data_IF_280438286559
#
_entry.id   IF_280438286559
#
_cell.length_a   1.000
_cell.length_b   1.000
_cell.length_c   1.000
_cell.angle_alpha   90.00
_cell.angle_beta   90.00
_cell.angle_gamma   90.00
#
_symmetry.space_group_name_H-M   'P 1'
#
loop_
_entity.id
_entity.type
_entity.pdbx_description
1 polymer ?
#
# COMPACT_ATOMS: atom_id res chain seq x y z
N UNK A 1 -6.11 -60.05 -47.40
CA UNK A 1 -5.56 -58.98 -47.44
C UNK A 1 -5.88 -58.07 -46.87
N UNK A 2 -5.06 -57.50 -45.28
CA UNK A 2 -5.14 -57.53 -44.65
C UNK A 2 -4.26 -56.02 -43.98
N UNK A 3 -4.98 -55.05 -44.07
CA UNK A 3 -4.16 -53.53 -44.13
C UNK A 3 -4.00 -53.34 -42.12
N UNK A 4 -2.80 -53.13 -42.43
CA UNK A 4 -2.35 -52.98 -41.19
C UNK A 4 -1.89 -51.28 -41.14
N UNK A 5 -3.05 -50.28 -40.20
CA UNK A 5 -2.53 -48.88 -40.10
C UNK A 5 -1.35 -48.52 -39.23
N UNK A 6 -0.59 -48.28 -39.61
CA UNK A 6 0.39 -47.40 -38.39
C UNK A 6 -0.43 -46.75 -37.00
N UNK A 7 -0.16 -47.08 -35.86
CA UNK A 7 -0.35 -46.28 -34.80
C UNK A 7 0.68 -44.88 -34.68
N UNK A 8 0.40 -43.73 -34.34
CA UNK A 8 1.03 -42.26 -34.18
C UNK A 8 1.99 -42.91 -32.51
N UNK A 9 3.43 -42.33 -32.61
CA UNK A 9 4.35 -42.29 -31.54
C UNK A 9 3.95 -41.62 -30.21
N UNK A 10 4.16 -41.34 -28.79
CA UNK A 10 3.69 -40.74 -28.37
C UNK A 10 4.63 -39.42 -28.08
N UNK A 11 4.07 -38.33 -28.22
CA UNK A 11 4.87 -37.12 -28.19
C UNK A 11 5.79 -36.75 -26.69
N UNK A 12 7.11 -36.24 -27.03
CA UNK A 12 7.99 -36.20 -26.03
C UNK A 12 7.05 -35.18 -24.86
N UNK A 13 7.14 -35.72 -23.66
CA UNK A 13 6.77 -34.76 -22.84
C UNK A 13 7.36 -33.64 -22.45
N UNK A 14 6.38 -32.66 -22.44
CA UNK A 14 6.53 -30.99 -22.08
C UNK A 14 7.35 -31.15 -20.99
N UNK A 15 8.80 -30.60 -21.53
CA UNK A 15 9.66 -30.20 -19.79
C UNK A 15 9.14 -28.95 -20.14
N UNK A 16 9.24 -29.27 -18.42
CA UNK A 16 8.90 -28.33 -17.30
C UNK A 16 9.74 -27.26 -17.44
N UNK A 17 9.32 -25.89 -17.37
CA UNK A 17 10.92 -24.98 -17.35
C UNK A 17 11.40 -24.93 -15.96
N UNK A 18 12.37 -24.57 -15.88
CA UNK A 18 13.17 -24.18 -14.30
C UNK A 18 12.40 -23.53 -13.73
N UNK A 19 11.68 -23.71 -12.75
CA UNK A 19 11.54 -22.41 -11.74
C UNK A 19 12.97 -21.48 -11.62
N UNK A 20 12.48 -20.54 -11.03
CA UNK A 20 13.69 -19.65 -11.05
C UNK A 20 14.37 -19.83 -9.51
N UNK A 21 15.06 -19.45 -9.05
CA UNK A 21 15.84 -19.99 -7.71
C UNK A 21 14.79 -19.61 -6.32
N UNK A 22 14.69 -20.93 -6.02
CA UNK A 22 13.53 -21.53 -5.04
C UNK A 22 14.16 -20.55 -3.87
N UNK A 23 14.20 -19.55 -3.28
CA UNK A 23 14.25 -19.22 -2.07
C UNK A 23 14.23 -20.35 -1.34
N UNK A 24 15.22 -20.06 -0.40
CA UNK A 24 15.81 -21.04 1.37
C UNK A 24 13.80 -20.76 1.79
N UNK A 25 13.28 -22.61 2.19
CA UNK A 25 12.53 -22.38 3.23
C UNK A 25 12.79 -21.49 4.56
N UNK A 26 11.73 -20.87 5.39
CA UNK A 26 12.15 -19.96 6.68
C UNK A 26 10.82 -20.42 7.49
N UNK A 27 11.27 -20.64 8.36
CA UNK A 27 10.59 -21.34 9.81
C UNK A 27 10.50 -19.56 10.59
N UNK A 28 9.31 -19.10 10.69
CA UNK A 28 8.93 -18.34 11.91
C UNK A 28 8.52 -18.75 13.15
N UNK A 29 9.33 -18.91 14.01
CA UNK A 29 8.67 -19.29 15.36
C UNK A 29 8.34 -18.19 16.28
N UNK A 30 7.32 -19.21 17.31
CA UNK A 30 7.00 -19.01 18.11
C UNK A 30 5.98 -17.30 17.76
N UNK A 31 6.03 -16.81 17.30
CA UNK A 31 5.17 -15.83 17.06
C UNK A 31 3.08 -15.57 17.72
N UNK A 32 2.75 -14.73 18.48
CA UNK A 32 1.70 -14.65 18.95
C UNK A 32 0.98 -13.77 17.49
N UNK A 33 -0.60 -14.48 17.11
CA UNK A 33 -1.74 -14.13 16.70
C UNK A 33 -2.29 -12.85 17.51
N UNK A 34 -3.29 -12.41 16.30
CA UNK A 34 -4.01 -11.50 17.13
C UNK A 34 -5.55 -12.00 18.00
N UNK A 35 -5.38 -13.73 18.15
CA UNK A 35 -6.22 -14.61 18.46
C UNK A 35 -5.84 -14.58 20.51
N UNK A 36 -4.91 -14.69 20.17
CA UNK A 36 -3.68 -14.96 21.30
C UNK A 36 -2.64 -16.39 21.26
N UNK A 37 -2.79 -17.09 20.17
CA UNK A 37 -2.68 -17.89 20.02
C UNK A 37 -0.59 -18.03 19.18
N UNK A 38 0.39 -18.69 20.41
CA UNK A 38 0.88 -18.67 19.62
C UNK A 38 1.48 -19.73 18.57
N UNK A 39 2.37 -19.65 17.22
CA UNK A 39 1.92 -20.41 16.24
C UNK A 39 3.65 -20.56 15.82
N UNK A 40 3.78 -21.19 15.17
CA UNK A 40 5.17 -21.73 14.20
C UNK A 40 4.81 -21.31 12.69
N UNK A 41 5.31 -20.40 11.74
CA UNK A 41 4.79 -20.87 10.62
C UNK A 41 6.14 -21.04 9.31
N UNK A 42 5.79 -21.76 8.93
CA UNK A 42 6.72 -22.30 7.53
C UNK A 42 6.46 -21.68 6.00
N UNK A 43 7.19 -21.25 5.26
CA UNK A 43 6.83 -20.44 4.16
C UNK A 43 7.72 -20.78 3.25
N UNK A 44 7.48 -20.78 2.27
CA UNK A 44 8.12 -21.55 0.88
C UNK A 44 7.42 -21.29 -0.12
N UNK A 45 8.30 -20.65 -1.64
CA UNK A 45 7.75 -20.50 -2.75
C UNK A 45 6.83 -19.46 -2.93
N UNK A 46 7.03 -18.33 -1.75
CA UNK A 46 6.07 -17.18 -1.78
C UNK A 46 4.53 -17.20 -0.88
N UNK A 47 4.64 -18.84 -0.15
CA UNK A 47 3.45 -18.80 0.51
C UNK A 47 3.83 -19.45 1.56
N UNK A 48 2.59 -19.29 2.66
CA UNK A 48 2.61 -19.79 3.97
C UNK A 48 2.35 -21.52 3.36
N UNK A 49 3.47 -22.45 3.94
CA UNK A 49 3.03 -23.70 3.74
C UNK A 49 2.45 -24.60 5.12
N UNK A 50 2.91 -24.11 6.32
CA UNK A 50 2.32 -24.50 7.10
C UNK A 50 1.87 -23.76 8.72
N UNK A 51 1.13 -23.71 8.94
CA UNK A 51 0.95 -22.80 10.79
C UNK A 51 0.74 -23.68 11.32
N UNK A 52 1.63 -24.32 12.54
CA UNK A 52 1.16 -25.11 14.01
C UNK A 52 1.43 -24.24 14.86
N UNK A 53 0.97 -25.58 16.18
CA UNK A 53 1.50 -24.50 17.49
C UNK A 53 3.06 -24.58 17.99
N UNK A 54 3.55 -23.50 18.46
CA UNK A 54 4.45 -23.27 18.97
C UNK A 54 5.74 -24.42 18.87
N UNK A 55 6.84 -25.32 18.67
CA UNK A 55 7.46 -25.83 18.30
C UNK A 55 6.92 -27.23 17.68
N UNK A 56 5.87 -27.43 17.13
CA UNK A 56 5.27 -28.58 16.14
C UNK A 56 6.23 -28.62 14.40
N UNK A 57 6.46 -27.72 14.18
CA UNK A 57 7.30 -27.73 12.80
C UNK A 57 8.39 -28.38 12.61
N UNK A 58 9.00 -29.06 12.18
CA UNK A 58 10.24 -29.39 12.22
C UNK A 58 10.80 -27.77 11.21
N UNK A 59 12.46 -28.08 12.14
CA UNK A 59 13.15 -26.54 11.16
C UNK A 59 13.38 -27.49 9.93
N UNK A 60 13.12 -26.29 8.83
CA UNK A 60 13.65 -26.35 8.01
C UNK A 60 14.05 -24.92 6.74
N UNK A 61 15.05 -24.80 6.57
CA UNK A 61 15.66 -23.67 6.01
C UNK A 61 16.32 -22.49 7.46
N UNK A 62 15.79 -21.30 6.75
CA UNK A 62 15.86 -20.07 7.73
C UNK A 62 15.08 -20.17 9.06
N UNK A 63 15.82 -19.93 10.06
CA UNK A 63 14.98 -19.91 11.34
C UNK A 63 14.76 -18.82 11.65
N UNK A 64 14.03 -17.85 11.94
CA UNK A 64 13.46 -16.79 12.46
C UNK A 64 12.36 -16.79 13.97
N UNK A 65 13.25 -16.52 15.29
CA UNK A 65 12.55 -16.29 15.96
C UNK A 65 12.12 -15.18 16.67
N UNK A 66 10.63 -15.09 16.75
CA UNK A 66 9.53 -14.27 16.65
C UNK A 66 8.96 -14.09 18.00
N UNK A 67 9.19 -14.59 18.76
CA UNK A 67 9.30 -14.48 20.32
C UNK A 67 8.76 -13.36 21.20
N UNK A 68 7.65 -12.58 21.39
CA UNK A 68 7.69 -11.37 22.09
C UNK A 68 7.45 -10.94 20.64
N UNK A 69 6.69 -10.96 19.27
CA UNK A 69 5.93 -10.87 18.08
C UNK A 69 4.70 -11.13 17.67
N UNK A 70 4.04 -9.78 17.68
CA UNK A 70 3.05 -10.23 16.89
C UNK A 70 2.60 -10.44 15.44
N UNK A 71 2.33 -11.21 15.08
CA UNK A 71 2.22 -11.64 13.38
C UNK A 71 1.05 -11.18 12.65
N UNK A 72 1.21 -10.34 11.86
CA UNK A 72 0.58 -9.28 11.04
C UNK A 72 0.10 -10.23 9.78
N UNK A 73 -0.87 -9.79 8.84
CA UNK A 73 -0.74 -9.51 7.35
C UNK A 73 -0.19 -8.32 7.29
N UNK A 74 0.90 -7.98 5.82
CA UNK A 74 1.70 -6.85 6.06
C UNK A 74 0.97 -5.67 5.34
N UNK A 75 0.72 -4.46 5.70
CA UNK A 75 -0.25 -3.73 5.10
C UNK A 75 0.65 -3.56 4.25
N UNK A 76 -0.13 -2.99 2.73
CA UNK A 76 -0.03 -1.69 1.75
C UNK A 76 0.06 -0.54 1.83
N UNK A 77 0.65 0.52 0.78
CA UNK A 77 0.57 1.44 0.62
C UNK A 77 -0.48 2.58 -0.47
N UNK A 78 -1.60 2.26 -0.02
CA UNK A 78 -2.48 2.42 -1.29
C UNK A 78 -2.52 4.10 -2.14
N UNK A 79 -1.46 5.15 -1.48
CA UNK A 79 -1.52 6.21 -2.19
C UNK A 79 -0.28 6.94 -1.52
N UNK A 80 0.85 7.09 -2.43
CA UNK A 80 2.26 7.87 -2.27
C UNK A 80 2.09 8.86 -3.33
N UNK A 81 3.27 9.50 -3.11
CA UNK A 81 3.95 10.30 -3.85
C UNK A 81 5.44 10.01 -4.28
N UNK A 82 6.14 8.77 -4.27
CA UNK A 82 7.22 8.68 -4.34
C UNK A 82 8.35 9.64 -5.53
N UNK A 83 7.90 10.63 -6.26
CA UNK A 83 8.07 11.25 -7.57
C UNK A 83 8.51 12.56 -6.62
N UNK A 84 7.67 12.84 -5.33
CA UNK A 84 7.94 13.97 -4.51
C UNK A 84 8.54 13.89 -3.38
N UNK A 85 8.67 12.58 -2.62
CA UNK A 85 9.24 12.04 -1.62
C UNK A 85 10.30 12.59 -0.76
N UNK A 86 10.62 13.17 0.28
CA UNK A 86 11.77 13.01 1.03
C UNK A 86 12.30 14.90 0.64
N UNK A 87 11.69 15.72 0.24
CA UNK A 87 12.08 17.21 -0.44
C UNK A 87 11.80 17.99 0.08
N UNK A 88 11.33 17.99 1.45
CA UNK A 88 10.45 19.14 2.49
C UNK A 88 11.86 19.92 2.95
N UNK A 89 13.25 19.44 3.17
CA UNK A 89 14.31 19.83 3.38
C UNK A 89 15.17 20.64 2.35
N UNK A 90 14.90 20.32 0.77
CA UNK A 90 15.23 20.83 0.15
C UNK A 90 15.49 22.54 0.11
N UNK A 91 16.51 23.10 -0.20
CA UNK A 91 17.03 24.50 -0.13
C UNK A 91 16.57 25.19 -1.13
N UNK A 92 15.75 24.90 -2.23
CA UNK A 92 15.42 25.47 -3.68
C UNK A 92 14.02 24.63 -4.15
N UNK A 93 13.62 24.64 -5.41
CA UNK A 93 12.90 23.82 -6.45
C UNK A 93 12.89 22.44 -5.94
N UNK A 94 12.13 21.72 -6.05
CA UNK A 94 12.62 20.22 -6.27
C UNK A 94 12.68 19.74 -7.78
N UNK A 95 14.09 19.16 -7.50
CA UNK A 95 15.16 18.87 -8.55
C UNK A 95 13.58 17.53 -9.84
N UNK A 96 13.86 18.09 -10.82
CA UNK A 96 12.90 17.48 -11.57
C UNK A 96 13.99 16.16 -12.38
N UNK A 97 15.32 16.10 -12.06
CA UNK A 97 16.41 15.38 -12.79
C UNK A 97 15.73 13.59 -12.70
N UNK A 98 15.68 13.06 -13.54
CA UNK A 98 15.41 11.62 -13.57
C UNK A 98 16.27 10.57 -12.78
N UNK A 99 17.33 11.19 -12.92
CA UNK A 99 17.92 10.25 -11.49
C UNK A 99 18.03 10.80 -10.04
N UNK A 100 17.55 11.96 -9.98
CA UNK A 100 16.90 12.47 -8.56
C UNK A 100 15.32 11.65 -8.09
N UNK A 101 14.56 11.67 -9.48
CA UNK A 101 13.81 11.00 -9.10
C UNK A 101 13.78 9.84 -8.50
N UNK A 102 14.12 8.85 -9.25
CA UNK A 102 14.47 7.57 -9.28
C UNK A 102 15.38 7.01 -7.98
N UNK A 103 16.13 8.09 -7.33
CA UNK A 103 16.49 7.82 -6.39
C UNK A 103 15.90 8.16 -5.87
N UNK A 104 15.05 9.19 -5.12
CA UNK A 104 13.94 9.28 -4.28
C UNK A 104 12.93 8.71 -3.97
N UNK A 105 12.26 8.43 -4.98
CA UNK A 105 11.27 7.28 -5.47
C UNK A 105 11.96 5.63 -4.78
N UNK A 106 12.94 4.96 -5.26
CA UNK A 106 13.92 4.15 -4.53
C UNK A 106 13.96 3.93 -2.87
N UNK A 107 13.95 5.62 -2.59
CA UNK A 107 14.32 5.41 -0.99
C UNK A 107 13.10 5.74 -0.58
N UNK A 108 12.11 6.31 -0.62
CA UNK A 108 10.37 6.25 -0.02
C UNK A 108 10.24 4.83 -0.13
N UNK A 109 10.55 4.28 -1.45
CA UNK A 109 10.08 2.99 -1.44
C UNK A 109 10.42 1.82 -0.28
N UNK A 110 12.04 2.19 0.15
CA UNK A 110 12.77 0.73 0.98
C UNK A 110 12.03 1.79 2.57
N UNK A 111 11.87 2.64 2.83
CA UNK A 111 11.74 3.41 3.91
C UNK A 111 10.31 3.17 4.46
N UNK A 112 9.04 2.78 3.14
CA UNK A 112 7.44 2.28 3.36
C UNK A 112 7.41 0.25 3.65
N UNK A 113 8.79 0.07 2.61
CA UNK A 113 8.88 -1.13 3.20
C UNK A 113 9.52 -1.38 4.74
N UNK A 114 10.48 -0.82 5.21
CA UNK A 114 11.25 -0.85 6.97
C UNK A 114 9.44 -0.68 7.58
N UNK A 115 9.02 0.27 7.18
CA UNK A 115 7.59 0.34 8.20
C UNK A 115 6.10 -0.84 7.90
N UNK A 116 6.69 -2.01 6.53
CA UNK A 116 5.94 -2.51 6.82
C UNK A 116 5.47 -3.01 5.32
N UNK A 117 5.21 -2.15 4.37
CA UNK A 117 4.30 -1.55 3.72
C UNK A 117 5.06 -2.85 2.44
N UNK A 118 4.28 -3.96 1.93
CA UNK A 118 5.00 -4.95 1.08
C UNK A 118 4.40 -4.94 -0.70
N UNK A 119 3.91 -3.61 -0.32
CA UNK A 119 2.92 -3.32 -1.83
C UNK A 119 2.73 -1.34 -1.93
N UNK A 120 3.36 -0.92 -2.52
CA UNK A 120 2.89 0.48 -2.88
C UNK A 120 2.40 1.14 -3.96
N UNK A 121 1.55 2.23 -4.17
CA UNK A 121 0.90 2.82 -5.40
C UNK A 121 1.70 3.98 -4.90
N UNK A 122 2.42 4.26 -6.16
CA UNK A 122 2.60 5.76 -6.24
C UNK A 122 1.57 6.15 -7.56
N UNK A 123 1.56 7.82 -7.51
CA UNK A 123 0.99 8.72 -8.05
C UNK A 123 2.30 9.66 -8.61
N UNK A 124 2.16 9.68 -9.90
CA UNK A 124 3.47 10.19 -11.02
C UNK A 124 2.60 10.88 -11.62
N UNK A 125 3.20 12.37 -11.19
CA UNK A 125 2.69 13.42 -12.29
C UNK A 125 3.50 13.01 -13.79
N UNK A 126 2.89 13.40 -14.73
CA UNK A 126 3.16 13.24 -16.03
C UNK A 126 2.91 14.89 -16.65
N UNK A 127 3.27 15.08 -17.57
CA UNK A 127 2.94 15.89 -18.44
C UNK A 127 3.82 17.48 -17.84
N UNK A 128 3.62 18.36 -18.44
CA UNK A 128 4.45 19.79 -18.28
C UNK A 128 5.86 19.47 -19.36
N UNK A 129 6.85 20.59 -18.95
CA UNK A 129 8.06 20.79 -19.22
C UNK A 129 8.77 19.19 -19.08
N UNK A 130 8.28 18.62 -18.11
CA UNK A 130 8.99 17.07 -18.38
C UNK A 130 8.35 16.40 -18.98
N UNK A 131 7.41 15.91 -19.67
CA UNK A 131 6.77 15.09 -19.79
C UNK A 131 6.95 13.58 -19.24
N UNK A 132 7.03 12.26 -19.87
CA UNK A 132 6.85 11.16 -19.34
C UNK A 132 8.74 11.17 -18.14
N UNK A 133 9.41 11.81 -18.06
CA UNK A 133 10.37 11.68 -17.28
C UNK A 133 10.52 11.45 -15.61
N UNK A 134 9.73 11.82 -15.22
CA UNK A 134 9.40 10.91 -13.62
C UNK A 134 9.05 10.10 -13.85
N UNK A 135 7.80 9.38 -14.65
CA UNK A 135 6.73 8.15 -14.99
C UNK A 135 8.61 7.03 -15.48
N UNK A 136 9.33 7.75 -15.95
CA UNK A 136 10.20 6.83 -16.51
C UNK A 136 11.27 6.20 -15.48
N UNK A 137 11.59 7.91 -14.71
CA UNK A 137 12.01 7.36 -13.23
C UNK A 137 11.63 6.48 -11.97
N UNK A 138 10.49 6.44 -11.89
CA UNK A 138 10.15 5.52 -10.83
C UNK A 138 9.62 4.32 -11.12
N UNK A 139 9.24 3.96 -12.38
CA UNK A 139 9.72 2.72 -13.19
C UNK A 139 10.80 2.45 -13.57
N UNK A 140 12.37 2.72 -13.31
CA UNK A 140 13.10 2.57 -12.50
C UNK A 140 13.63 1.80 -11.52
N UNK A 141 13.00 2.53 -10.53
CA UNK A 141 13.07 2.82 -9.15
C UNK A 141 12.45 1.10 -8.74
N UNK A 142 11.34 0.70 -9.33
CA UNK A 142 10.19 -0.21 -9.49
C UNK A 142 11.08 -2.06 -10.19
N UNK A 143 11.93 -1.22 -10.29
CA UNK A 143 13.08 -2.62 -11.47
C UNK A 143 14.08 -2.81 -9.97
N UNK A 144 14.73 -1.54 -9.34
CA UNK A 144 15.19 -1.26 -8.45
C UNK A 144 15.04 -2.15 -7.38
N UNK A 145 13.79 -1.74 -6.56
CA UNK A 145 13.16 -2.19 -5.63
C UNK A 145 12.42 -3.76 -5.92
N UNK A 146 12.97 -4.68 -7.08
CA UNK A 146 11.95 -5.91 -7.35
C UNK A 146 12.88 -6.98 -6.64
N UNK A 147 11.72 -7.46 -6.12
CA UNK A 147 11.85 -8.98 -5.03
C UNK A 147 12.14 -8.51 -3.61
N UNK A 148 11.83 -6.65 -3.32
CA UNK A 148 11.48 -6.44 -2.18
C UNK A 148 10.17 -6.09 -1.58
N UNK A 149 10.07 -4.98 -2.43
CA UNK A 149 8.49 -4.80 -2.19
C UNK A 149 7.96 -4.71 -3.58
N UNK A 150 6.42 -4.36 -3.95
CA UNK A 150 5.84 -4.41 -5.29
C UNK A 150 5.65 -2.56 -5.25
N UNK A 151 6.24 -2.19 -6.27
CA UNK A 151 5.51 -0.77 -6.40
C UNK A 151 5.16 -0.25 -8.10
N UNK A 152 3.65 0.08 -7.86
CA UNK A 152 2.72 0.18 -8.94
C UNK A 152 2.91 1.74 -9.01
N UNK A 153 2.65 2.24 -10.20
CA UNK A 153 2.64 4.03 -10.79
C UNK A 153 1.08 4.01 -11.42
N UNK A 154 1.03 5.26 -10.69
CA UNK A 154 0.15 5.86 -11.65
C UNK A 154 0.06 7.26 -12.96
N UNK A 155 -0.23 7.11 -13.65
CA UNK A 155 0.04 7.67 -14.57
C UNK A 155 -1.11 9.35 -13.86
N UNK A 156 -0.32 10.28 -13.84
CA UNK A 156 -1.03 11.33 -13.51
C UNK A 156 -0.98 12.73 -14.16
N UNK A 157 -1.83 12.66 -15.55
CA UNK A 157 -2.03 13.77 -15.84
C UNK A 157 -2.57 15.25 -15.68
N UNK A 158 -1.45 16.45 -15.76
CA UNK A 158 -2.04 17.73 -14.81
C UNK A 158 -3.68 17.96 -15.70
N UNK A 159 -3.98 18.09 -16.88
CA UNK A 159 -5.05 18.78 -17.43
C UNK A 159 -5.42 17.43 -18.43
N UNK A 160 -6.62 16.91 -18.84
CA UNK A 160 -7.11 16.16 -19.47
C UNK A 160 -8.20 16.88 -21.15
N UNK A 161 -8.73 17.95 -20.26
CA UNK A 161 -9.61 18.89 -20.97
C UNK A 161 -8.80 19.86 -21.66
N UNK A 162 -9.95 20.57 -22.59
CA UNK A 162 -9.28 22.13 -23.07
C UNK A 162 -8.24 21.78 -23.97
N UNK A 163 -7.39 23.03 -23.99
CA UNK A 163 -6.42 22.92 -25.37
C UNK A 163 -5.18 21.99 -24.86
N UNK A 164 -4.73 22.33 -23.47
CA UNK A 164 -3.56 21.56 -22.95
C UNK A 164 -4.18 19.60 -22.75
N UNK A 165 -5.62 19.59 -22.81
CA UNK A 165 -5.91 18.37 -22.67
C UNK A 165 -5.44 17.18 -23.67
N UNK A 166 -5.54 17.58 -24.91
CA UNK A 166 -5.06 16.58 -25.71
C UNK A 166 -3.75 15.92 -25.94
N UNK A 167 -2.67 17.49 -25.56
CA UNK A 167 -1.42 16.64 -25.00
C UNK A 167 -1.44 15.73 -23.89
N UNK A 168 -2.38 16.01 -22.22
CA UNK A 168 -2.49 15.25 -21.62
C UNK A 168 -2.95 13.67 -21.51
N UNK A 169 -3.68 13.77 -22.31
CA UNK A 169 -4.34 12.40 -22.77
C UNK A 169 -3.51 11.51 -24.10
N UNK A 170 -2.87 11.78 -24.72
CA UNK A 170 -1.55 11.67 -25.04
C UNK A 170 -0.37 11.08 -24.54
N UNK A 171 0.27 11.80 -23.36
CA UNK A 171 1.05 11.19 -22.52
C UNK A 171 0.57 10.12 -21.24
N UNK A 172 -0.82 9.91 -21.28
CA UNK A 172 -1.69 8.96 -20.28
C UNK A 172 -1.36 7.77 -21.36
N UNK A 173 -1.93 7.69 -22.33
CA UNK A 173 -1.89 6.60 -22.91
C UNK A 173 0.03 6.19 -22.95
N UNK A 174 0.71 7.18 -23.84
CA UNK A 174 1.88 6.69 -23.60
C UNK A 174 2.85 6.38 -22.54
N UNK A 175 2.36 6.69 -20.95
CA UNK A 175 2.56 6.17 -19.74
C UNK A 175 2.42 4.76 -19.40
N UNK A 176 0.93 4.34 -20.02
CA UNK A 176 0.74 3.25 -19.90
C UNK A 176 1.54 2.07 -20.59
N UNK A 177 1.57 2.72 -22.13
CA UNK A 177 2.79 1.89 -22.77
C UNK A 177 4.18 1.65 -22.16
N UNK A 178 4.17 2.71 -21.83
CA UNK A 178 5.77 2.88 -20.88
C UNK A 178 5.64 1.61 -19.89
N UNK A 179 4.72 1.26 -19.20
CA UNK A 179 4.77 0.08 -18.02
C UNK A 179 3.58 1.29 -16.63
N UNK A 180 3.31 2.13 -16.67
CA UNK A 180 2.09 2.65 -16.00
C UNK A 180 1.00 1.65 -15.83
N UNK A 181 0.73 0.89 -14.62
CA UNK A 181 -0.43 0.44 -14.57
C UNK A 181 -1.83 0.42 -14.26
N UNK A 182 -2.14 2.05 -13.92
CA UNK A 182 -3.41 2.70 -13.15
C UNK A 182 -3.09 3.64 -14.01
N UNK A 183 -3.82 4.31 -14.47
CA UNK A 183 -4.54 5.94 -15.14
C UNK A 183 -5.04 6.44 -13.78
N UNK A 184 -5.06 7.95 -13.69
CA UNK A 184 -5.43 8.42 -12.30
C UNK A 184 -5.92 10.12 -13.33
N UNK A 185 -6.02 10.99 -12.76
CA UNK A 185 -6.27 12.39 -12.53
C UNK A 185 -6.56 13.19 -11.58
N UNK A 186 -6.62 14.04 -11.54
CA UNK A 186 -7.32 15.19 -9.99
C UNK A 186 -8.27 16.14 -11.26
N UNK A 187 -9.53 15.37 -10.89
CA UNK A 187 -10.54 16.47 -11.51
C UNK A 187 -11.06 17.20 -11.23
N UNK A 188 -10.49 17.95 -9.59
CA UNK A 188 -10.80 19.15 -9.02
C UNK A 188 -10.29 19.86 -9.64
N UNK A 189 -9.03 19.63 -10.37
CA UNK A 189 -8.39 20.82 -10.92
C UNK A 189 -8.07 21.28 -12.14
N UNK A 190 -8.81 20.46 -13.05
CA UNK A 190 -9.28 20.35 -14.51
C UNK A 190 -10.43 21.07 -14.64
N UNK A 191 -10.12 22.40 -15.80
CA UNK A 191 -11.08 23.11 -16.52
C UNK A 191 -12.65 22.16 -16.43
N UNK A 192 -12.84 21.08 -16.89
CA UNK A 192 -13.68 20.56 -17.09
C UNK A 192 -13.77 19.27 -16.20
N UNK A 193 -14.32 18.81 -15.14
CA UNK A 193 -13.66 18.15 -14.30
C UNK A 193 -14.63 16.75 -14.30
N UNK A 194 -15.94 17.03 -14.79
CA UNK A 194 -16.47 15.34 -16.22
C UNK A 194 -16.05 15.07 -16.94
N UNK A 195 -15.21 16.08 -17.97
CA UNK A 195 -14.98 15.38 -19.25
C UNK A 195 -13.41 14.76 -19.00
N UNK A 196 -12.68 15.69 -17.38
CA UNK A 196 -11.55 14.75 -17.13
C UNK A 196 -11.70 13.30 -16.88
N UNK A 197 -12.87 13.56 -15.78
CA UNK A 197 -13.22 11.62 -15.21
C UNK A 197 -13.44 11.10 -16.58
N UNK A 198 -14.63 11.87 -17.45
CA UNK A 198 -14.40 10.67 -18.87
C UNK A 198 -13.71 10.21 -19.46
N UNK A 199 -12.85 11.02 -19.84
CA UNK A 199 -11.58 10.40 -21.16
C UNK A 199 -10.60 9.43 -19.85
N UNK A 200 -10.60 9.80 -18.35
CA UNK A 200 -9.70 8.67 -17.44
C UNK A 200 -10.22 7.55 -17.90
N UNK A 201 -11.60 7.31 -17.55
CA UNK A 201 -12.12 6.03 -17.50
C UNK A 201 -12.39 5.90 -18.70
N UNK A 202 -12.83 6.30 -20.03
CA UNK A 202 -12.06 5.86 -21.53
C UNK A 202 -11.09 5.13 -21.53
N UNK A 203 -9.81 5.91 -21.28
CA UNK A 203 -8.68 5.23 -21.08
C UNK A 203 -8.04 4.06 -20.59
N UNK A 204 -8.52 3.77 -19.38
CA UNK A 204 -9.30 2.73 -18.63
C UNK A 204 -9.79 1.74 -18.93
N UNK A 205 -10.76 1.67 -19.52
CA UNK A 205 -11.56 0.75 -20.29
C UNK A 205 -10.67 0.38 -21.53
N UNK A 206 -9.81 1.64 -22.02
CA UNK A 206 -9.46 0.94 -23.36
C UNK A 206 -8.11 -0.01 -23.36
N UNK A 207 -7.02 0.51 -21.91
CA UNK A 207 -6.06 -0.34 -21.65
C UNK A 207 -6.12 -1.29 -20.90
N UNK A 208 -7.56 -1.99 -19.88
CA UNK A 208 -7.84 -2.63 -19.13
C UNK A 208 -7.47 -2.14 -17.78
N UNK A 209 -6.82 -1.32 -17.61
CA UNK A 209 -6.22 -0.94 -16.08
C UNK A 209 -7.55 -0.33 -14.94
N UNK A 210 -6.82 -0.61 -13.72
CA UNK A 210 -7.96 0.38 -13.26
C UNK A 210 -7.80 1.71 -12.81
N UNK A 211 -8.28 2.61 -12.14
CA UNK A 211 -8.53 4.13 -12.20
C UNK A 211 -8.37 4.39 -10.21
N UNK A 212 -7.54 5.47 -10.28
CA UNK A 212 -7.05 6.46 -8.97
C UNK A 212 -7.48 7.68 -9.52
N UNK A 213 -7.99 8.44 -8.49
CA UNK A 213 -8.66 9.47 -8.64
C UNK A 213 -8.61 10.52 -7.47
N UNK A 214 -7.79 11.66 -7.44
CA UNK A 214 -7.56 12.39 -7.16
C UNK A 214 -9.15 13.52 -6.75
N UNK A 215 -9.88 13.72 -5.14
CA UNK A 215 -10.60 14.36 -5.06
C UNK A 215 -10.98 14.70 -3.97
N UNK A 216 -11.26 16.16 -3.33
CA UNK A 216 -11.58 16.35 -2.18
C UNK A 216 -13.14 15.91 -2.30
N UNK A 217 -13.48 15.69 -2.37
CA UNK A 217 -15.27 15.21 -2.58
C UNK A 217 -15.87 16.37 -2.08
N UNK A 218 -15.91 17.29 -2.52
CA UNK A 218 -16.90 18.96 -1.74
C UNK A 218 -17.83 18.61 -2.79
N UNK A 219 -18.00 17.88 -3.90
CA UNK A 219 -18.89 18.54 -4.69
C UNK A 219 -19.72 16.44 -5.09
N UNK A 220 -21.03 17.06 -4.39
CA UNK A 220 -22.29 15.51 -4.37
C UNK A 220 -22.25 15.42 -5.84
N UNK A 221 -22.68 16.35 -6.43
CA UNK A 221 -23.07 16.19 -7.90
C UNK A 221 -22.12 15.50 -8.65
N UNK A 222 -20.71 15.98 -8.69
CA UNK A 222 -19.50 15.11 -9.72
C UNK A 222 -19.22 13.82 -8.74
N UNK A 223 -19.27 13.84 -7.86
CA UNK A 223 -19.21 12.32 -7.38
C UNK A 223 -20.43 11.37 -7.37
N UNK A 224 -21.58 11.58 -7.27
CA UNK A 224 -22.57 11.07 -7.64
C UNK A 224 -22.69 10.76 -9.17
N UNK A 225 -22.25 11.58 -10.30
CA UNK A 225 -21.95 11.14 -11.69
C UNK A 225 -20.92 10.63 -11.69
N UNK A 226 -19.74 10.57 -11.06
CA UNK A 226 -18.30 10.03 -11.26
C UNK A 226 -19.03 8.13 -11.31
N UNK A 227 -19.75 8.16 -9.89
CA UNK A 227 -20.53 6.99 -9.46
C UNK A 227 -21.16 6.16 -10.72
N UNK A 228 -22.11 7.03 -11.11
CA UNK A 228 -22.93 6.83 -12.60
C UNK A 228 -22.39 6.04 -13.33
N UNK A 229 -21.16 6.45 -13.66
CA UNK A 229 -20.21 6.69 -14.91
C UNK A 229 -19.29 5.69 -14.39
N UNK A 230 -18.92 5.46 -13.64
CA UNK A 230 -17.60 4.16 -12.83
C UNK A 230 -18.00 2.69 -12.53
N UNK A 231 -19.69 2.70 -12.54
CA UNK A 231 -20.05 1.36 -11.92
C UNK A 231 -20.16 0.25 -12.74
N UNK A 232 -19.31 -0.10 -13.58
CA UNK A 232 -18.94 -0.92 -14.80
C UNK A 232 -17.67 -1.16 -15.03
N UNK A 233 -17.19 -0.25 -14.78
CA UNK A 233 -15.63 -0.12 -14.97
C UNK A 233 -15.11 -1.76 -14.41
N UNK A 234 -14.28 -2.65 -14.87
CA UNK A 234 -13.24 -2.95 -14.63
C UNK A 234 -11.89 -3.42 -14.98
N UNK A 235 -10.46 -3.49 -14.27
CA UNK A 235 -11.00 -3.39 -12.83
C UNK A 235 -11.39 -2.09 -12.12
N UNK A 236 -11.51 -2.17 -10.80
CA UNK A 236 -12.33 -0.94 -10.26
C UNK A 236 -11.50 0.50 -10.30
N UNK A 237 -12.61 1.16 -9.31
CA UNK A 237 -11.96 3.00 -9.63
C UNK A 237 -11.78 3.29 -7.84
N UNK A 238 -10.38 3.83 -7.71
CA UNK A 238 -10.16 4.20 -6.20
C UNK A 238 -10.13 5.87 -6.16
N UNK A 239 -10.75 6.48 -5.03
CA UNK A 239 -10.74 7.79 -5.20
C UNK A 239 -10.18 8.53 -4.01
N UNK A 240 -9.41 9.40 -3.85
CA UNK A 240 -9.08 10.21 -2.49
C UNK A 240 -8.61 11.27 -2.21
N UNK A 241 -8.38 12.41 -1.32
CA UNK A 241 -8.82 11.51 -0.24
C UNK A 241 -10.34 11.77 0.28
N UNK A 242 -11.28 12.67 -0.27
CA UNK A 242 -12.50 12.63 -0.16
C UNK A 242 -12.89 13.40 1.16
N UNK A 243 -11.63 14.20 1.65
CA UNK A 243 -12.09 15.00 3.00
C UNK A 243 -13.04 16.13 3.22
N UNK A 244 -13.54 16.70 1.99
CA UNK A 244 -14.33 17.77 1.72
C UNK A 244 -15.86 16.94 1.80
N UNK A 245 -15.96 15.73 1.62
CA UNK A 245 -17.26 15.11 1.71
C UNK A 245 -17.99 15.24 3.26
N UNK A 246 -16.80 15.62 4.09
CA UNK A 246 -17.27 16.17 5.81
C UNK A 246 -17.96 17.12 5.61
N UNK A 247 -17.54 18.15 5.24
CA UNK A 247 -18.41 19.48 4.89
C UNK A 247 -19.52 19.35 4.48
N UNK A 248 -20.10 18.47 3.58
CA UNK A 248 -21.48 18.48 3.44
C UNK A 248 -22.55 18.34 4.60
N UNK A 249 -23.91 19.00 4.05
CA UNK A 249 -24.53 18.18 5.26
C UNK A 249 -24.49 17.00 5.40
N UNK A 250 -25.13 16.05 6.22
CA UNK A 250 -25.14 14.83 6.66
C UNK A 250 -25.74 14.08 5.76
N UNK A 251 -27.40 14.42 5.44
CA UNK A 251 -28.24 13.79 4.45
C UNK A 251 -27.71 13.76 2.65
N UNK A 252 -26.87 14.89 2.38
CA UNK A 252 -25.93 14.66 1.24
C UNK A 252 -24.74 13.79 0.80
N UNK A 253 -23.84 14.07 2.63
CA UNK A 253 -22.79 12.84 2.11
C UNK A 253 -23.15 11.63 2.41
N UNK A 254 -24.13 11.17 3.50
CA UNK A 254 -24.70 10.21 2.97
C UNK A 254 -25.55 9.38 1.20
N UNK A 255 -26.42 10.26 1.22
CA UNK A 255 -26.54 9.76 -0.06
C UNK A 255 -25.55 9.47 -0.99
N UNK A 256 -24.61 10.62 -1.06
CA UNK A 256 -23.01 10.51 -1.82
C UNK A 256 -22.22 8.78 -1.54
N UNK A 257 -21.91 9.16 -0.60
CA UNK A 257 -21.55 7.66 -0.23
C UNK A 257 -22.19 6.41 -0.69
N UNK A 258 -23.77 6.13 -0.58
CA UNK A 258 -24.35 5.09 -1.07
C UNK A 258 -24.66 4.93 -2.31
N UNK A 259 -24.42 6.06 -3.33
CA UNK A 259 -24.09 5.88 -5.22
C UNK A 259 -22.81 5.70 -4.89
N UNK A 260 -21.56 6.22 -4.16
CA UNK A 260 -20.32 4.95 -4.53
C UNK A 260 -20.26 3.82 -4.00
N UNK A 261 -21.07 3.83 -3.13
CA UNK A 261 -20.89 1.94 -2.71
C UNK A 261 -21.83 1.09 -3.16
N UNK A 262 -22.77 1.77 -4.07
CA UNK A 262 -23.90 0.90 -5.37
C UNK A 262 -22.36 1.00 -6.54
N UNK A 263 -21.83 1.74 -6.97
CA UNK A 263 -21.39 1.89 -7.71
C UNK A 263 -19.35 0.63 -7.43
N UNK A 264 -19.39 0.39 -6.18
CA UNK A 264 -18.05 -0.14 -5.80
C UNK A 264 -17.27 0.37 -5.51
N UNK A 265 -17.13 1.69 -5.72
CA UNK A 265 -15.76 3.27 -5.59
C UNK A 265 -15.50 2.43 -4.37
N UNK A 266 -13.62 2.41 -4.20
CA UNK A 266 -13.15 2.33 -3.09
C UNK A 266 -12.61 3.69 -2.45
N UNK A 267 -12.75 4.40 -1.41
CA UNK A 267 -12.43 5.46 -1.25
C UNK A 267 -10.49 5.25 -0.25
N UNK A 268 -9.67 5.73 -0.42
CA UNK A 268 -8.49 5.65 0.21
C UNK A 268 -8.46 7.06 0.99
N UNK A 269 -8.43 7.14 2.28
CA UNK A 269 -8.49 8.59 3.32
C UNK A 269 -7.01 8.24 3.75
N UNK A 270 -6.34 9.56 4.02
CA UNK A 270 -5.15 10.02 4.56
C UNK A 270 -4.90 10.71 5.73
N UNK A 271 -5.27 9.77 6.89
CA UNK A 271 -5.34 10.12 8.44
C UNK A 271 -3.71 11.20 8.77
N UNK A 272 -2.89 10.68 7.58
CA UNK A 272 -1.63 11.50 8.40
C UNK A 272 -1.23 12.82 7.87
N UNK A 273 -2.45 12.88 7.28
CA UNK A 273 -2.46 14.21 6.02
C UNK A 273 -2.24 14.71 4.57
N UNK A 274 -2.11 15.69 4.54
CA UNK A 274 -2.12 15.99 2.63
C UNK A 274 -1.25 15.31 2.15
N UNK A 275 -1.83 15.25 0.45
CA UNK A 275 -0.74 14.57 -0.52
C UNK A 275 -0.67 15.88 -1.45
N UNK A 276 0.67 16.02 -1.68
CA UNK A 276 0.69 17.31 -3.06
C UNK A 276 -0.22 17.33 -3.89
N UNK A 277 -0.99 18.04 -4.46
CA UNK A 277 -1.86 18.28 -5.40
C UNK A 277 -3.29 18.96 -5.26
N UNK A 278 -4.22 18.58 -3.67
CA UNK A 278 -5.17 19.45 -3.77
C UNK A 278 -4.73 20.56 -2.13
N UNK A 279 -5.73 21.78 -2.59
CA UNK A 279 -5.44 22.54 -1.36
C UNK A 279 -5.67 21.94 -0.47
N UNK A 280 -5.19 22.03 0.84
CA UNK A 280 -5.73 21.78 1.80
C UNK A 280 -6.89 22.68 2.73
N UNK A 281 -7.76 22.60 2.78
CA UNK A 281 -8.56 23.54 3.47
C UNK A 281 -8.45 22.75 4.77
N UNK A 282 -8.46 23.45 5.80
CA UNK A 282 -7.74 23.15 7.58
C UNK A 282 -8.92 23.00 8.05
N UNK A 283 -8.81 22.00 8.64
CA UNK A 283 -10.18 21.20 9.24
C UNK A 283 -11.00 20.37 9.49
N UNK A 284 -11.05 19.58 8.59
CA UNK A 284 -12.01 18.12 7.98
C UNK A 284 -11.00 16.84 7.50
N UNK A 285 -11.69 15.91 7.99
CA UNK A 285 -11.11 14.75 7.81
C UNK A 285 -12.11 13.76 6.98
N UNK A 286 -11.53 12.95 6.19
CA UNK A 286 -12.60 11.57 5.43
C UNK A 286 -13.67 11.18 6.73
N UNK A 287 -15.01 11.53 6.30
CA UNK A 287 -15.67 11.39 7.05
C UNK A 287 -16.00 9.07 7.36
N UNK A 288 -15.18 8.83 7.76
CA UNK A 288 -14.74 7.38 7.51
C UNK A 288 -15.68 6.81 8.04
N UNK A 289 -16.74 6.89 9.25
CA UNK A 289 -17.50 6.46 9.66
C UNK A 289 -18.69 6.23 8.64
N UNK A 290 -19.09 7.58 8.13
CA UNK A 290 -20.35 7.98 7.29
C UNK A 290 -20.10 6.83 6.13
N UNK A 291 -18.63 7.09 5.40
CA UNK A 291 -18.58 6.02 4.40
C UNK A 291 -18.69 4.68 4.61
N UNK A 292 -18.48 4.03 5.56
CA UNK A 292 -18.23 2.49 5.97
C UNK A 292 -19.86 2.50 6.51
N UNK A 293 -20.93 3.19 6.94
CA UNK A 293 -22.21 3.29 7.34
C UNK A 293 -23.02 2.82 5.76
N UNK A 294 -22.92 3.74 4.69
CA UNK A 294 -22.93 3.72 3.30
C UNK A 294 -22.35 1.78 2.58
N UNK A 295 -21.67 1.24 3.23
CA UNK A 295 -20.90 0.43 2.82
C UNK A 295 -20.10 0.55 1.62
N UNK A 296 -19.28 2.02 1.50
CA UNK A 296 -18.05 2.15 0.78
C UNK A 296 -16.92 1.27 1.96
N UNK A 297 -16.62 1.07 0.76
CA UNK A 297 -15.08 0.77 0.95
C UNK A 297 -13.86 1.55 1.55
N UNK A 298 -13.71 1.77 2.77
CA UNK A 298 -12.34 2.73 3.11
C UNK A 298 -11.38 1.98 3.44
N UNK A 299 -9.97 2.41 2.86
CA UNK A 299 -8.72 2.35 3.25
C UNK A 299 -8.01 3.44 3.68
N UNK A 300 -6.83 3.60 3.86
CA UNK A 300 -6.03 4.44 3.92
C UNK A 300 -4.51 4.46 3.61
N UNK A 301 -4.32 5.11 3.40
CA UNK A 301 -3.06 5.75 2.43
C UNK A 301 -2.50 6.42 3.63
N UNK A 302 -0.98 6.70 3.76
CA UNK A 302 0.03 7.82 4.21
C UNK A 302 0.10 8.99 3.49
N UNK A 303 -0.05 9.29 2.20
CA UNK A 303 -0.10 10.56 1.27
C UNK A 303 1.31 10.48 0.79
N UNK A 304 1.45 11.50 1.84
CA UNK A 304 2.97 12.25 1.88
C UNK A 304 4.40 11.79 2.52
N UNK A 305 5.68 11.53 1.82
CA UNK A 305 6.41 11.36 3.03
C UNK A 305 7.58 12.50 2.92
N UNK A 306 7.50 13.33 4.03
CA UNK A 306 8.41 14.42 4.09
C UNK A 306 8.48 15.15 2.77
N UNK A 307 8.07 15.43 2.13
CA UNK A 307 8.06 16.32 0.78
C UNK A 307 7.02 17.92 1.63
N UNK A 308 6.70 18.63 0.32
CA UNK A 308 6.69 20.19 0.59
C UNK A 308 5.28 20.06 1.23
N UNK A 309 4.22 19.06 0.77
CA UNK A 309 2.59 18.74 1.38
C UNK A 309 2.48 18.58 2.59
N UNK A 310 3.32 17.67 3.39
CA UNK A 310 3.41 17.14 4.49
C UNK A 310 5.06 16.92 4.80
N UNK A 311 5.76 18.39 5.50
CA UNK A 311 7.10 17.92 5.83
C UNK A 311 7.42 17.08 6.93
N UNK A 312 6.43 16.50 7.68
CA UNK A 312 6.77 15.84 8.82
C UNK A 312 5.81 14.02 8.55
N UNK A 313 5.59 14.00 6.86
CA UNK A 313 4.82 12.80 6.56
C UNK A 313 5.76 11.64 6.61
N UNK A 314 5.72 10.40 7.49
CA UNK A 314 6.95 9.31 7.47
C UNK A 314 5.96 8.13 6.78
N UNK A 315 5.12 8.21 5.95
CA UNK A 315 4.91 6.93 5.14
C UNK A 315 5.13 5.84 5.97
N UNK A 316 4.34 6.05 6.69
CA UNK A 316 4.04 4.67 7.83
C UNK A 316 2.68 4.16 7.94
N UNK A 317 1.82 3.28 7.54
CA UNK A 317 0.64 2.47 7.55
C UNK A 317 0.07 2.24 9.49
N UNK A 318 1.23 1.56 9.87
CA UNK A 318 0.52 2.05 11.40
C UNK A 318 0.23 2.97 12.06
N UNK A 319 0.95 3.94 11.46
CA UNK A 319 0.55 5.57 11.95
C UNK A 319 -0.55 5.68 11.56
N UNK A 320 -0.73 5.09 10.29
CA UNK A 320 -2.35 5.62 9.61
C UNK A 320 -3.06 4.81 10.65
N UNK A 321 -3.16 3.58 10.86
CA UNK A 321 -4.09 2.74 11.85
C UNK A 321 -4.17 3.07 13.07
N UNK A 322 -2.86 3.80 13.76
CA UNK A 322 -3.32 4.68 14.48
C UNK A 322 -3.76 5.61 14.86
N UNK A 323 -3.65 6.20 13.94
CA UNK A 323 -4.80 7.93 13.64
C UNK A 323 -6.16 7.24 13.30
N UNK A 324 -6.39 6.48 12.32
CA UNK A 324 -7.90 6.18 12.33
C UNK A 324 -8.83 5.52 13.81
N UNK A 325 -7.67 4.85 14.86
CA UNK A 325 -8.19 4.12 15.96
C UNK A 325 -8.26 5.39 17.00
N UNK A 326 -7.31 6.19 16.68
CA UNK A 326 -7.56 7.55 17.63
C UNK A 326 -7.72 8.75 17.46
N UNK A 327 -8.38 8.93 16.29
CA UNK A 327 -8.73 10.34 15.59
C UNK A 327 -10.53 9.71 15.34
N UNK A 328 -10.32 9.15 14.91
CA UNK A 328 -12.41 8.61 14.09
C UNK A 328 -12.44 7.34 14.92
N UNK A 329 -12.25 6.63 16.12
CA UNK A 329 -12.40 6.12 16.79
C UNK A 329 -13.17 4.48 16.52
N UNK A 330 -12.13 4.11 15.09
CA UNK A 330 -12.14 2.78 15.02
C UNK A 330 -11.37 2.14 15.81
N UNK A 331 -12.11 0.50 16.11
CA UNK A 331 -11.43 -0.38 17.20
C UNK A 331 -9.95 -0.67 16.23
N UNK A 332 -9.28 -0.94 17.33
CA UNK A 332 -7.58 -1.44 16.67
C UNK A 332 -7.91 -2.29 15.38
N UNK A 333 -8.57 -3.47 15.17
CA UNK A 333 -8.80 -4.11 14.54
C UNK A 333 -9.33 -4.04 12.94
N UNK A 334 -10.38 -2.93 13.09
CA UNK A 334 -10.72 -2.39 11.89
C UNK A 334 -9.89 -1.33 11.19
N UNK A 335 -9.09 -0.57 12.30
CA UNK A 335 -7.94 0.47 11.53
C UNK A 335 -6.78 -0.34 11.15
N UNK A 336 -6.16 -1.15 11.47
CA UNK A 336 -5.55 -2.22 11.04
C UNK A 336 -5.97 -3.00 9.13
N UNK A 337 -7.08 -3.33 9.28
CA UNK A 337 -7.56 -4.06 7.92
C UNK A 337 -7.72 -2.80 7.47
N UNK A 338 -7.74 -1.61 7.65
CA UNK A 338 -8.00 -0.54 6.33
C UNK A 338 -6.86 -0.18 5.68
N UNK A 339 -5.50 -0.35 6.73
CA UNK A 339 -4.40 -0.06 6.13
C UNK A 339 -3.42 -1.82 5.29
N UNK A 340 -4.15 -2.84 5.22
CA UNK A 340 -3.55 -4.15 5.12
C UNK A 340 -4.64 -5.10 4.38
N UNK A 341 -5.77 -5.78 5.00
CA UNK A 341 -6.67 -6.08 3.61
C UNK A 341 -7.46 -5.39 2.99
N UNK A 342 -8.01 -4.05 3.51
CA UNK A 342 -8.64 -3.10 2.63
C UNK A 342 -7.69 -3.07 1.72
N UNK A 343 -6.13 -2.19 1.82
CA UNK A 343 -5.49 -1.24 1.14
C UNK A 343 -4.67 -2.64 0.08
N UNK A 344 -4.73 -3.86 0.07
CA UNK A 344 -4.11 -4.60 -0.86
C UNK A 344 -5.15 -5.15 -1.71
N UNK A 345 -6.68 -4.97 -1.26
CA UNK A 345 -7.59 -5.29 -1.90
C UNK A 345 -8.11 -4.11 -3.12
N UNK A 346 -7.66 -2.56 -2.66
CA UNK A 346 -7.42 -1.53 -3.33
C UNK A 346 -6.50 -1.53 -4.26
N UNK A 347 -5.44 -2.07 -4.31
CA UNK A 347 -4.18 -2.48 -5.13
C UNK A 347 -4.59 -3.57 -6.09
N UNK A 348 -5.63 -4.60 -6.12
CA UNK A 348 -5.96 -5.50 -6.89
C UNK A 348 -4.97 -6.75 -6.49
N UNK A 349 -4.44 -6.78 -5.13
CA UNK A 349 -4.02 -7.75 -5.05
C UNK A 349 -4.51 -8.63 -4.04
N UNK A 350 -3.98 -9.87 -3.91
CA UNK A 350 -4.57 -11.37 -3.06
C UNK A 350 -4.29 -10.79 -1.78
N UNK A 351 -5.87 -11.49 -1.01
CA UNK A 351 -5.60 -11.57 0.50
C UNK A 351 -4.65 -12.20 0.77
N UNK A 352 -4.04 -11.99 1.94
CA UNK A 352 -3.42 -12.62 3.37
C UNK A 352 -4.03 -12.83 4.30
N UNK A 353 -3.67 -13.96 4.86
CA UNK A 353 -4.27 -14.67 5.71
C UNK A 353 -3.32 -15.53 6.39
N UNK A 354 -2.70 -15.74 7.88
CA UNK A 354 -1.96 -16.53 8.33
C UNK A 354 -2.34 -18.20 8.19
N UNK A 355 -2.55 -18.37 7.63
CA UNK A 355 -3.27 -19.82 7.07
C UNK A 355 -2.55 -20.38 5.86
N UNK A 356 -2.06 -21.71 5.33
CA UNK A 356 -1.60 -22.59 4.78
C UNK A 356 -2.08 -22.14 3.67
N UNK A 357 -1.30 -22.02 2.34
CA UNK A 357 -1.78 -21.46 0.73
C UNK A 357 -1.94 -20.42 0.40
N UNK A 358 -1.71 -19.46 1.64
CA UNK A 358 -2.06 -17.72 1.24
C UNK A 358 -1.05 -17.06 0.82
N UNK A 359 -0.68 -16.08 -0.06
CA UNK A 359 0.91 -15.06 0.05
C UNK A 359 1.58 -14.91 1.54
N UNK A 360 3.04 -15.07 1.20
CA UNK A 360 3.18 -15.02 2.60
C UNK A 360 4.00 -13.86 2.58
N UNK A 361 2.93 -12.93 2.91
CA UNK A 361 3.12 -10.90 3.14
C UNK A 361 2.57 -10.80 4.26
N UNK A 362 3.82 -10.90 5.25
CA UNK A 362 4.16 -10.47 6.63
C UNK A 362 4.58 -9.66 7.62
N UNK A 363 3.98 -9.18 8.55
CA UNK A 363 4.72 -8.23 9.35
C UNK A 363 4.67 -8.93 10.54
N UNK A 364 6.19 -8.98 11.31
CA UNK A 364 5.93 -9.16 12.38
C UNK A 364 6.71 -7.84 13.52
N UNK A 365 5.26 -7.14 14.43
CA UNK A 365 5.47 -6.16 15.14
C UNK A 365 5.97 -5.97 16.81
N UNK A 366 6.99 -6.13 17.31
CA UNK A 366 7.05 -6.32 18.97
C UNK A 366 6.01 -6.12 19.66
N UNK A 367 5.34 -7.06 20.09
CA UNK A 367 4.36 -6.75 21.40
C UNK A 367 3.90 -7.64 21.27
N UNK A 368 2.62 -7.64 22.24
CA UNK A 368 1.47 -8.90 22.54
C UNK A 368 0.28 -8.53 22.09
N UNK A 369 -0.26 -7.60 21.38
CA UNK A 369 -1.80 -7.21 20.82
C UNK A 369 -1.51 -6.13 20.20
N UNK A 370 -2.62 -5.95 19.48
CA UNK A 370 -3.33 -5.05 18.36
C UNK A 370 -2.58 -3.70 18.82
N UNK A 371 -3.14 -3.25 20.09
CA UNK A 371 -3.31 -1.82 20.36
C UNK A 371 -2.19 -1.42 20.78
N UNK A 372 -0.99 -2.62 21.48
CA UNK A 372 0.52 -2.36 21.32
C UNK A 372 1.00 -2.14 20.51
N UNK A 373 1.21 -2.94 19.36
CA UNK A 373 1.47 -3.03 18.31
C UNK A 373 1.28 -1.25 17.30
N UNK A 374 -0.21 -0.75 17.82
CA UNK A 374 -0.44 0.36 16.79
C UNK A 374 0.56 1.42 17.55
N UNK A 375 1.05 1.52 19.21
CA UNK A 375 0.72 2.52 19.70
C UNK A 375 2.38 2.68 19.98
N UNK A 376 3.25 1.52 19.99
CA UNK A 376 4.40 0.73 19.99
C UNK A 376 5.32 0.36 18.84
N UNK A 377 4.96 0.18 18.11
CA UNK A 377 5.16 -0.96 16.90
C UNK A 377 6.55 0.01 16.35
N UNK A 378 7.84 -0.09 16.93
CA UNK A 378 9.44 0.48 16.98
C UNK A 378 9.87 -1.04 15.98
N UNK A 379 9.71 -2.06 16.77
CA UNK A 379 10.45 -3.12 15.74
C UNK A 379 9.60 -4.12 15.30
N UNK A 380 10.65 -3.98 13.73
CA UNK A 380 10.05 -5.03 12.84
C UNK A 380 10.11 -5.77 12.03
N UNK A 381 9.55 -7.15 11.54
CA UNK A 381 10.38 -7.82 10.78
C UNK A 381 9.43 -7.67 9.88
N UNK A 382 9.70 -7.84 8.41
CA UNK A 382 8.57 -7.85 7.56
C UNK A 382 9.18 -8.84 5.84
N UNK A 383 8.31 -9.60 6.14
CA UNK A 383 8.57 -10.71 5.36
C UNK A 383 7.71 -10.56 3.68
N UNK A 384 8.25 -10.59 2.70
CA UNK A 384 7.81 -10.28 0.94
C UNK A 384 7.92 -11.36 0.31
N UNK A 385 7.02 -12.22 -0.64
CA UNK A 385 7.05 -13.34 -0.81
C UNK A 385 8.22 -14.55 -0.53
N UNK A 386 7.66 -14.58 0.81
CA UNK A 386 8.38 -15.67 1.55
C UNK A 386 9.54 -15.09 2.48
N UNK A 387 10.15 -14.36 2.04
CA UNK A 387 11.51 -14.05 2.23
C UNK A 387 11.42 -12.43 3.46
N UNK A 388 12.71 -12.73 4.68
CA UNK A 388 12.58 -11.82 5.45
C UNK A 388 13.23 -10.40 4.52
N UNK A 389 12.92 -9.28 4.54
CA UNK A 389 12.94 -8.44 3.07
C UNK A 389 13.63 -7.10 3.70
N UNK A 390 13.00 -6.88 5.25
CA UNK A 390 13.40 -5.50 6.39
C UNK A 390 13.64 -5.95 7.63
N UNK A 391 14.58 -5.38 8.35
CA UNK A 391 14.29 -5.43 9.84
C UNK A 391 14.97 -4.05 10.18
N UNK A 392 14.00 -3.62 11.56
CA UNK A 392 13.93 -2.36 12.08
C UNK A 392 13.63 -2.44 13.65
N UNK A 393 14.51 -2.21 13.97
CA UNK A 393 15.05 -2.35 15.37
C UNK A 393 15.17 -1.03 16.78
N UNK A 394 14.30 -1.08 17.53
CA UNK A 394 14.49 0.01 18.87
C UNK A 394 15.05 -0.60 19.49
N UNK A 395 16.42 0.10 20.33
CA UNK A 395 16.89 -0.10 21.63
C UNK A 395 16.40 0.84 22.38
N UNK A 396 15.70 0.38 23.77
CA UNK A 396 15.51 1.44 24.72
C UNK A 396 16.31 0.95 25.91
N UNK A 397 17.44 2.23 26.23
CA UNK A 397 18.33 2.80 27.77
C UNK A 397 17.71 3.52 28.48
N UNK A 398 18.01 2.75 29.92
CA UNK A 398 17.63 3.88 30.99
C UNK A 398 18.78 3.95 31.71
N UNK A 399 19.27 4.82 31.75
CA UNK A 399 20.40 4.93 32.58
C UNK A 399 20.37 6.00 33.52
N UNK A 400 21.10 6.21 34.85
CA UNK A 400 21.48 7.02 35.41
C UNK A 400 22.99 7.54 35.05
N UNK A 401 22.79 8.87 35.06
CA UNK A 401 23.71 9.69 34.23
C UNK A 401 24.85 9.95 36.00
N UNK A 402 24.17 9.73 36.86
CA UNK A 402 25.12 9.99 38.46
C UNK A 402 25.99 9.03 38.12
N UNK A 403 25.74 7.83 37.80
CA UNK A 403 26.88 6.59 38.72
C UNK A 403 27.23 5.82 37.44
N UNK A 404 26.51 6.25 36.65
CA UNK A 404 27.56 5.33 35.06
C UNK A 404 26.88 3.90 35.26
N UNK A 405 25.84 3.63 36.35
CA UNK A 405 25.55 2.08 36.28
C UNK A 405 24.32 2.17 35.35
N UNK A 406 24.38 1.02 34.53
CA UNK A 406 22.99 0.73 33.85
C UNK A 406 21.90 0.40 34.68
N UNK A 407 20.82 1.11 35.20
CA UNK A 407 19.59 0.83 36.32
C UNK A 407 19.28 -0.47 36.06
N UNK A 408 18.82 -1.17 36.73
CA UNK A 408 17.91 -2.19 37.37
C UNK A 408 16.39 -2.21 36.40
N UNK A 409 16.30 -1.02 35.65
CA UNK A 409 14.82 -1.06 35.36
C UNK A 409 14.28 -2.08 34.29
N UNK A 410 13.04 -2.58 33.97
CA UNK A 410 12.97 -3.42 33.58
C UNK A 410 12.97 -3.27 32.00
N UNK A 411 13.81 -3.90 31.26
CA UNK A 411 14.08 -3.79 29.67
C UNK A 411 12.78 -4.25 29.26
N UNK A 412 12.29 -3.65 28.10
CA UNK A 412 11.38 -4.45 26.87
C UNK A 412 11.92 -5.28 26.30
N UNK A 413 11.96 -6.63 26.19
CA UNK A 413 12.00 -7.69 25.91
C UNK A 413 12.94 -9.01 26.41
N UNK A 414 13.69 -8.82 27.65
CA UNK A 414 14.55 -9.66 28.38
C UNK A 414 13.16 -10.75 28.80
N UNK A 415 12.73 -11.61 28.63
CA UNK A 415 11.92 -13.21 29.43
C UNK A 415 13.50 -13.69 29.16
N UNK A 416 14.45 -13.82 30.42
CA UNK A 416 15.68 -14.29 30.81
C UNK A 416 15.16 -15.39 31.30
N UNK A 417 15.26 -16.47 30.80
CA UNK A 417 15.05 -17.90 31.42
C UNK A 417 16.84 -18.07 31.89
N UNK A 418 17.34 -17.77 32.65
CA UNK A 418 18.57 -18.16 33.46
C UNK A 418 18.74 -19.76 33.56
N UNK A 419 19.93 -20.50 33.13
CA UNK A 419 19.17 -21.82 33.60
C UNK A 419 20.71 -21.45 35.07
N UNK A 420 19.86 -22.50 35.77
CA UNK A 420 20.65 -23.10 37.20
C UNK A 420 21.59 -23.81 36.64
#
# INVERSE_FOLDING_TARGET
MSDSQPQPSPSPGSSGSPGGPGGADVLLTGATLTDGRTVDVRLGRGRIQAVGTAGSLAPLGLRVDLRGYLLLPAPAEPHAHSDLALTADAAGPVSPDPADVQRRATEAALLQLGHGATALRSHVRIGDVQGLGAMEAVLQARRAVRGLTELTAVAMPRLLTGVAGADGLAMLHDAVKMGASVVGACPDLDPDPTGCAEAVLDAAAQHGCPVDLHTDGSDPVRLTRLAAMAGGLRPGVTIGPCDGLGRLPADVAGRTAEALAAAGITVVCLPQGPCGGLERRRGHDTPVHLLRAAGVRVTAGSGALRDLANPVGRGDPLQAAQLLASRHGLRPDEAYEAVAGAAREALGLAPVRIEAGFPAELLAVRGTGLSEALSLGYSRIVVHRGRVVARTSAVREYCDSATAAVSDLPRQGRTGTEPA
#
